data_IF_562805724169
#
_entry.id   IF_562805724169
#
_cell.length_a   1.000
_cell.length_b   1.000
_cell.length_c   1.000
_cell.angle_alpha   90.00
_cell.angle_beta   90.00
_cell.angle_gamma   90.00
#
_symmetry.space_group_name_H-M   'P 1'
#
loop_
_entity.id
_entity.type
_entity.pdbx_description
1 polymer ?
#
# COMPACT_ATOMS: atom_id res chain seq x y z
N UNK A 1 -8.10 -8.32 13.98
CA UNK A 1 -7.13 -8.01 12.56
C UNK A 1 -8.04 -7.20 11.72
N UNK A 2 -7.44 -6.02 10.96
CA UNK A 2 -7.60 -4.95 10.17
C UNK A 2 -8.24 -5.43 8.83
N UNK A 3 -9.49 -5.85 8.42
CA UNK A 3 -10.30 -6.17 7.25
C UNK A 3 -9.74 -5.17 6.25
N UNK A 4 -9.96 -5.74 4.83
CA UNK A 4 -10.48 -4.67 3.76
C UNK A 4 -11.43 -3.69 3.83
N UNK A 5 -12.64 -4.19 4.63
CA UNK A 5 -13.53 -3.80 4.81
C UNK A 5 -13.58 -2.67 6.31
N UNK A 6 -12.46 -2.95 7.04
CA UNK A 6 -12.05 -1.53 8.09
C UNK A 6 -11.64 -0.45 7.65
N UNK A 7 -10.51 -0.74 6.36
CA UNK A 7 -9.83 0.05 4.87
C UNK A 7 -10.77 0.90 4.82
N UNK A 8 -11.83 0.62 4.20
CA UNK A 8 -12.68 1.15 3.40
C UNK A 8 -13.60 2.47 4.54
N UNK A 9 -13.57 2.35 5.71
CA UNK A 9 -13.92 3.15 6.75
C UNK A 9 -13.48 4.40 6.36
N UNK A 10 -11.83 4.27 6.27
CA UNK A 10 -11.08 5.12 6.66
C UNK A 10 -10.95 6.62 5.78
N UNK A 11 -10.94 7.80 5.91
CA UNK A 11 -10.72 8.84 5.09
C UNK A 11 -10.37 8.80 3.87
N UNK A 12 -10.73 9.14 2.66
CA UNK A 12 -10.22 8.72 1.63
C UNK A 12 -8.49 9.29 1.07
N UNK A 13 -8.08 10.15 2.04
CA UNK A 13 -6.60 10.18 2.09
C UNK A 13 -6.02 9.49 2.75
N UNK A 14 -6.57 8.25 3.78
CA UNK A 14 -5.82 7.10 4.23
C UNK A 14 -5.95 5.76 3.55
N UNK A 15 -7.02 5.94 2.70
CA UNK A 15 -7.47 4.28 2.38
C UNK A 15 -6.51 4.14 1.08
N UNK A 16 -6.11 4.69 0.30
CA UNK A 16 -5.57 4.78 -0.66
C UNK A 16 -4.10 3.51 -0.09
N UNK A 17 -3.16 4.70 0.52
CA UNK A 17 -1.94 3.80 0.98
C UNK A 17 -2.42 2.44 1.78
N UNK A 18 -3.29 3.02 2.70
CA UNK A 18 -3.46 1.56 3.74
C UNK A 18 -4.00 0.56 3.01
N UNK A 19 -4.75 0.51 1.93
CA UNK A 19 -5.29 -0.42 1.36
C UNK A 19 -4.29 -1.16 0.31
N UNK A 20 -3.10 -0.10 -0.04
CA UNK A 20 -1.96 -0.85 -1.03
C UNK A 20 -1.20 -1.54 0.04
N UNK A 21 -1.01 -1.36 1.27
CA UNK A 21 -0.33 -1.07 2.49
C UNK A 21 -0.53 -3.29 2.78
N UNK A 22 -2.00 -3.46 3.26
CA UNK A 22 -2.34 -4.59 3.22
C UNK A 22 -2.10 -5.29 2.65
N UNK A 23 -2.79 -4.92 1.27
CA UNK A 23 -2.73 -5.80 0.13
C UNK A 23 -1.12 -6.70 -0.02
N UNK A 24 -0.03 -5.65 0.18
CA UNK A 24 1.46 -5.72 -0.24
C UNK A 24 1.64 -6.70 1.22
N UNK A 25 0.99 -6.74 2.46
CA UNK A 25 1.06 -7.57 3.50
C UNK A 25 -0.04 -8.99 3.26
N UNK A 26 -0.51 -8.81 2.94
CA UNK A 26 -1.33 -10.10 2.68
C UNK A 26 -0.45 -10.77 1.76
N UNK A 27 0.08 -10.58 0.77
CA UNK A 27 1.21 -11.14 -0.49
C UNK A 27 2.49 -11.54 0.30
N UNK A 28 2.68 -11.28 1.34
CA UNK A 28 3.54 -11.47 1.57
C UNK A 28 3.76 -12.79 2.60
N UNK A 29 2.88 -12.81 3.54
CA UNK A 29 2.50 -13.66 4.35
C UNK A 29 1.29 -14.78 3.64
N UNK A 30 0.69 -15.05 2.49
CA UNK A 30 0.53 -16.11 1.66
C UNK A 30 1.45 -16.51 0.72
N UNK A 31 2.67 -15.88 0.97
CA UNK A 31 3.96 -16.67 0.38
C UNK A 31 4.03 -16.14 -1.34
N UNK A 32 2.87 -15.19 -1.77
CA UNK A 32 2.73 -14.52 -3.27
C UNK A 32 4.18 -14.88 -3.87
N UNK A 33 3.69 -15.28 -5.18
CA UNK A 33 5.38 -15.01 -5.99
C UNK A 33 6.33 -13.89 -5.85
N UNK A 34 7.26 -13.81 -6.28
CA UNK A 34 8.11 -12.31 -6.42
C UNK A 34 7.41 -11.45 -7.39
N UNK A 35 7.02 -12.07 -8.88
CA UNK A 35 6.53 -11.05 -9.37
C UNK A 35 5.22 -9.98 -9.21
N UNK A 36 4.32 -10.82 -7.96
CA UNK A 36 3.22 -10.68 -7.47
C UNK A 36 3.43 -9.24 -6.45
N UNK A 37 4.84 -9.54 -6.00
CA UNK A 37 5.01 -9.14 -4.30
C UNK A 37 5.79 -7.48 -4.86
N UNK A 38 6.46 -7.23 -6.37
CA UNK A 38 6.99 -6.57 -6.86
C UNK A 38 5.88 -5.36 -7.82
N UNK A 39 4.61 -6.27 -8.00
CA UNK A 39 3.59 -5.60 -8.51
C UNK A 39 3.31 -4.48 -7.74
N UNK A 40 2.80 -5.52 -6.75
CA UNK A 40 2.19 -4.52 -5.46
C UNK A 40 3.07 -3.71 -4.46
N UNK A 41 4.46 -3.87 -4.61
CA UNK A 41 5.60 -3.12 -4.38
C UNK A 41 5.08 -1.65 -4.75
N UNK A 42 5.54 -1.60 -6.11
CA UNK A 42 5.47 -0.59 -7.13
C UNK A 42 3.62 0.27 -7.33
N UNK A 43 2.61 -0.56 -6.99
CA UNK A 43 1.15 0.05 -6.54
C UNK A 43 1.68 1.10 -5.07
N UNK A 44 1.66 0.27 -3.88
CA UNK A 44 2.27 0.71 -2.98
C UNK A 44 3.29 2.22 -2.78
N UNK A 45 4.53 1.85 -3.29
CA UNK A 45 5.54 3.24 -3.63
C UNK A 45 4.22 4.66 -4.07
N UNK A 46 3.75 4.36 -5.23
CA UNK A 46 2.86 5.06 -6.01
C UNK A 46 2.13 5.62 -5.27
N UNK A 47 1.29 5.44 -4.14
CA UNK A 47 0.54 5.54 -3.78
C UNK A 47 0.95 6.38 -2.65
N UNK A 48 2.52 6.05 -1.87
CA UNK A 48 2.38 6.58 -1.04
C UNK A 48 3.76 8.21 -1.42
N UNK A 49 3.70 8.16 -2.74
CA UNK A 49 4.50 9.16 -2.95
C UNK A 49 3.26 10.51 -3.34
N UNK A 50 2.25 10.16 -4.19
CA UNK A 50 1.04 10.66 -3.95
C UNK A 50 0.62 11.43 -2.78
N UNK A 51 0.65 10.31 -1.59
CA UNK A 51 -0.13 11.20 -0.20
C UNK A 51 1.14 12.01 0.80
N UNK A 52 2.30 11.76 0.24
CA UNK A 52 3.55 12.85 0.60
C UNK A 52 4.70 12.83 -0.23
N UNK A 53 3.98 13.90 -1.22
CA UNK A 53 5.31 14.35 -2.39
C UNK A 53 6.94 14.91 -1.90
N UNK A 54 6.54 15.02 -0.82
CA UNK A 54 7.70 16.25 -0.56
C UNK A 54 8.91 14.65 0.62
N UNK A 55 8.56 13.77 0.75
CA UNK A 55 9.58 12.65 1.64
C UNK A 55 10.36 12.37 0.53
N UNK A 56 10.39 12.72 -0.98
CA UNK A 56 11.16 12.13 -1.84
C UNK A 56 11.94 13.27 -2.30
N UNK A 57 12.40 14.74 -1.72
CA UNK A 57 12.86 15.99 -2.27
C UNK A 57 13.80 16.53 -1.17
N UNK A 58 14.30 15.38 -0.68
CA UNK A 58 15.60 15.88 0.03
C UNK A 58 16.60 14.62 -0.42
N UNK A 59 17.07 14.66 -1.80
CA UNK A 59 18.53 14.27 -2.24
C UNK A 59 19.28 15.51 -2.27
#
# INVERSE_FOLDING_TARGET
>A
MMTIRDIEKLPRGERAVTRASYQYYRALLHGASEGTRQNLRRQWLVEIQRRWPDIWKND
#
